data_IF_606924959840
#
_entry.id   IF_606924959840
#
_cell.length_a   1.000
_cell.length_b   1.000
_cell.length_c   1.000
_cell.angle_alpha   90.00
_cell.angle_beta   90.00
_cell.angle_gamma   90.00
#
_symmetry.space_group_name_H-M   'P 1'
#
loop_
_entity.id
_entity.type
_entity.pdbx_description
1 polymer ?
#
# COMPACT_ATOMS: atom_id res chain seq x y z
N UNK A 1 7.09 -15.98 11.60
CA UNK A 1 6.67 -14.82 11.24
C UNK A 1 7.16 -13.88 12.75
N UNK A 2 8.16 -12.93 12.21
CA UNK A 2 8.71 -11.90 13.19
C UNK A 2 8.03 -10.82 14.19
N UNK A 3 8.57 -10.35 15.20
CA UNK A 3 7.44 -9.93 15.54
C UNK A 3 6.84 -8.25 15.47
N UNK A 4 5.56 -8.16 15.13
CA UNK A 4 5.08 -6.98 15.00
C UNK A 4 4.84 -5.99 16.28
N UNK A 5 5.58 -4.93 16.00
CA UNK A 5 4.83 -3.85 17.09
C UNK A 5 5.57 -2.68 16.60
N UNK A 6 4.38 -1.62 17.35
CA UNK A 6 4.83 -0.46 17.16
C UNK A 6 5.20 0.28 18.30
N UNK A 7 6.47 1.27 17.54
CA UNK A 7 7.54 1.83 18.48
C UNK A 7 6.90 3.35 18.77
N UNK A 8 6.89 4.02 19.62
CA UNK A 8 6.49 5.57 20.02
C UNK A 8 7.50 6.13 20.13
N UNK A 9 8.04 7.07 19.22
CA UNK A 9 9.17 7.81 19.42
C UNK A 9 8.53 9.74 19.55
N UNK A 10 9.68 10.28 20.03
CA UNK A 10 9.18 12.24 20.05
C UNK A 10 10.68 12.28 18.98
N UNK A 11 10.52 13.35 18.26
CA UNK A 11 11.24 13.62 17.52
C UNK A 11 10.71 15.45 16.97
N UNK A 12 11.71 16.03 16.51
CA UNK A 12 11.94 17.42 16.63
C UNK A 12 10.80 18.33 17.45
N UNK A 13 11.09 19.39 17.16
CA UNK A 13 10.00 20.40 18.10
C UNK A 13 8.59 21.37 17.08
N UNK A 14 7.73 21.34 17.39
CA UNK A 14 6.93 22.35 16.54
C UNK A 14 6.28 22.92 17.62
N UNK A 15 6.23 24.25 17.70
CA UNK A 15 5.77 25.40 18.46
C UNK A 15 6.22 24.83 20.45
N UNK A 16 7.37 24.30 20.66
CA UNK A 16 7.99 24.26 21.72
C UNK A 16 7.87 23.18 22.19
N UNK A 17 6.61 21.88 21.88
CA UNK A 17 6.64 20.56 21.79
C UNK A 17 6.89 19.40 21.04
N UNK A 18 7.53 18.49 21.78
CA UNK A 18 8.12 17.30 20.72
C UNK A 18 6.99 16.81 20.03
N UNK A 19 7.32 16.31 18.81
CA UNK A 19 6.30 15.33 17.70
C UNK A 19 6.14 14.37 17.93
N UNK A 20 5.50 14.03 18.58
CA UNK A 20 5.21 12.12 18.70
C UNK A 20 4.48 11.31 17.50
N UNK A 21 5.66 10.13 17.23
CA UNK A 21 5.48 9.63 16.05
C UNK A 21 5.41 8.22 16.35
N UNK A 22 4.75 7.39 15.24
CA UNK A 22 4.18 6.04 15.59
C UNK A 22 5.06 5.65 14.31
N UNK A 23 5.91 4.41 14.77
CA UNK A 23 6.78 3.66 13.77
C UNK A 23 6.75 2.14 14.04
N UNK A 24 5.59 1.34 12.60
CA UNK A 24 5.24 -0.21 12.53
C UNK A 24 6.49 -0.47 12.06
N UNK A 25 6.96 -1.40 13.16
CA UNK A 25 8.08 -2.70 12.65
C UNK A 25 7.03 -4.16 12.90
N UNK A 26 8.32 -4.31 11.28
CA UNK A 26 7.98 -6.15 11.98
C UNK A 26 9.09 -6.93 11.41
N UNK A 27 9.94 -7.38 12.59
CA UNK A 27 11.04 -7.67 13.36
C UNK A 27 11.63 -6.49 13.40
N UNK A 28 13.37 -6.14 12.59
CA UNK A 28 14.23 -5.10 12.27
C UNK A 28 13.57 -3.91 11.55
N UNK A 29 12.77 -4.66 10.60
CA UNK A 29 12.42 -3.22 9.42
C UNK A 29 11.47 -2.90 9.35
N UNK A 30 11.51 -1.33 9.61
CA UNK A 30 10.05 -0.25 9.65
C UNK A 30 9.57 0.05 8.52
N UNK A 31 8.52 -0.78 8.46
CA UNK A 31 7.17 -0.55 7.23
C UNK A 31 6.80 0.53 7.28
N UNK A 32 6.45 1.27 8.05
CA UNK A 32 6.52 2.77 7.76
C UNK A 32 6.41 3.60 9.19
N UNK A 33 5.68 4.76 8.94
CA UNK A 33 6.01 5.98 9.86
C UNK A 33 4.63 7.02 9.60
N UNK A 34 4.24 7.46 11.13
CA UNK A 34 2.95 8.37 11.17
C UNK A 34 3.31 9.30 12.15
N UNK A 35 3.29 10.36 11.80
CA UNK A 35 3.26 11.47 12.87
C UNK A 35 1.78 11.99 13.35
N UNK A 36 1.45 11.95 15.07
CA UNK A 36 0.57 11.78 15.12
C UNK A 36 0.22 12.99 16.14
N UNK A 37 -0.28 14.15 14.91
CA UNK A 37 -0.53 15.68 15.04
C UNK A 37 -1.58 15.40 14.01
N UNK A 38 -2.36 16.44 14.27
CA UNK A 38 -3.58 16.20 13.76
C UNK A 38 -3.34 17.01 12.36
N UNK A 39 -2.53 18.20 12.27
CA UNK A 39 -2.91 19.05 10.78
C UNK A 39 -1.73 18.35 9.51
N UNK A 40 -0.97 16.69 10.08
CA UNK A 40 0.48 16.06 9.76
C UNK A 40 -0.21 14.44 10.14
N UNK A 41 -1.55 14.25 10.38
CA UNK A 41 -1.38 12.66 10.29
C UNK A 41 -2.05 11.93 9.41
N UNK A 42 -3.00 12.81 8.26
CA UNK A 42 -2.50 12.19 6.78
C UNK A 42 -1.52 12.55 5.65
N UNK A 43 -0.38 12.80 6.51
CA UNK A 43 0.97 12.94 5.39
C UNK A 43 1.94 11.87 5.25
N UNK A 44 1.69 11.54 3.76
CA UNK A 44 2.47 10.17 3.78
C UNK A 44 3.78 10.21 3.66
N UNK A 45 4.23 9.49 4.68
CA UNK A 45 5.60 9.33 4.89
C UNK A 45 6.89 7.66 4.40
N UNK A 46 8.26 8.31 4.37
CA UNK A 46 8.62 7.28 3.47
C UNK A 46 8.17 7.34 2.23
N UNK A 47 8.74 5.85 2.12
CA UNK A 47 8.59 5.59 0.24
C UNK A 47 7.34 5.70 -0.06
N UNK A 48 6.28 5.65 0.87
CA UNK A 48 4.72 5.97 0.61
C UNK A 48 4.31 7.23 -0.08
N UNK A 49 5.73 8.64 -0.06
CA UNK A 49 5.30 9.56 -0.51
C UNK A 49 5.24 9.85 -1.97
N UNK A 50 5.04 10.82 -2.33
CA UNK A 50 4.69 11.17 -4.20
C UNK A 50 6.16 10.74 -4.73
N UNK A 51 7.69 10.88 -4.41
CA UNK A 51 8.53 10.35 -4.87
C UNK A 51 8.74 8.64 -4.58
N UNK A 52 8.11 8.29 -3.86
CA UNK A 52 8.04 6.36 -4.00
C UNK A 52 6.60 5.61 -4.82
N UNK A 53 6.10 4.76 -3.73
CA UNK A 53 5.07 4.08 -4.72
C UNK A 53 3.60 5.19 -4.62
N UNK A 54 3.84 6.10 -3.42
CA UNK A 54 2.20 7.14 -3.61
C UNK A 54 2.45 7.72 -4.84
N UNK A 55 3.70 7.96 -5.85
CA UNK A 55 3.16 8.46 -7.06
C UNK A 55 2.20 7.52 -8.39
N UNK A 56 2.51 6.23 -8.07
CA UNK A 56 1.00 5.48 -8.72
C UNK A 56 -0.08 6.19 -8.51
N UNK A 57 -0.25 6.86 -7.48
CA UNK A 57 -1.43 7.28 -7.22
C UNK A 57 -1.68 8.84 -7.37
N UNK A 58 -0.73 9.31 -7.22
CA UNK A 58 -0.67 11.00 -7.24
C UNK A 58 -0.05 11.33 -8.31
N UNK A 59 0.58 10.34 -9.64
CA UNK A 59 0.87 10.93 -10.98
C UNK A 59 0.15 10.21 -11.68
N UNK A 60 -0.89 9.88 -11.69
CA UNK A 60 -2.23 9.18 -12.12
C UNK A 60 -2.79 10.56 -12.81
N UNK A 61 -3.44 10.11 -13.90
CA UNK A 61 -4.21 11.58 -14.49
C UNK A 61 -5.26 11.70 -14.32
N UNK A 62 -6.31 10.98 -13.73
CA UNK A 62 -7.67 10.33 -12.63
C UNK A 62 -7.53 11.26 -11.55
N UNK A 63 -6.20 11.40 -10.76
CA UNK A 63 -5.78 11.84 -9.49
C UNK A 63 -6.11 13.29 -9.71
N UNK A 64 -5.06 13.69 -10.97
CA UNK A 64 -4.78 14.89 -11.26
C UNK A 64 -5.89 15.87 -11.99
N UNK A 65 -6.56 15.26 -12.52
CA UNK A 65 -8.19 15.76 -12.96
C UNK A 65 -8.87 15.76 -11.83
N UNK A 66 -8.76 15.71 -10.40
CA UNK A 66 -9.75 15.08 -9.80
C UNK A 66 -10.80 14.38 -9.71
N UNK A 67 -10.62 13.53 -10.51
CA UNK A 67 -11.63 12.34 -11.36
C UNK A 67 -11.77 11.07 -10.30
N UNK A 68 -12.51 10.34 -9.76
CA UNK A 68 -12.71 9.27 -9.05
C UNK A 68 -11.94 8.21 -9.42
N UNK A 69 -11.24 7.63 -8.65
CA UNK A 69 -9.83 6.14 -8.77
C UNK A 69 -10.54 5.32 -7.87
N UNK A 70 -10.17 4.08 -8.35
CA UNK A 70 -9.88 3.01 -7.50
C UNK A 70 -9.08 2.00 -7.29
N UNK A 71 -8.26 2.11 -6.38
CA UNK A 71 -7.15 1.61 -6.01
C UNK A 71 -7.05 0.13 -4.97
N UNK A 72 -6.33 -0.47 -5.67
CA UNK A 72 -6.04 -1.70 -4.76
C UNK A 72 -4.95 -1.97 -3.88
N UNK A 73 -4.65 -2.17 -2.88
CA UNK A 73 -3.12 -2.18 -2.35
C UNK A 73 -3.08 -4.16 -1.65
N UNK A 74 -2.24 -4.15 -1.52
CA UNK A 74 -1.90 -5.71 -1.52
C UNK A 74 -0.73 -5.61 -0.83
N UNK A 75 -1.39 -5.90 0.71
CA UNK A 75 -0.49 -5.85 1.88
C UNK A 75 -1.03 -4.22 2.11
N UNK A 76 -1.20 -4.47 3.69
CA UNK A 76 -1.90 -3.14 4.03
C UNK A 76 -0.80 -2.01 4.64
N UNK A 77 0.08 -3.07 5.80
CA UNK A 77 0.81 -2.23 6.59
C UNK A 77 -0.10 -1.13 7.32
N UNK A 78 0.10 -0.27 7.40
CA UNK A 78 -0.44 0.57 8.77
C UNK A 78 -1.33 1.35 7.97
N UNK A 79 -1.34 1.19 6.40
CA UNK A 79 -2.72 1.86 6.16
C UNK A 79 -2.62 3.08 4.87
N UNK A 80 -1.10 3.63 4.98
CA UNK A 80 -0.59 5.00 4.66
C UNK A 80 -0.89 4.97 3.41
N UNK A 81 -1.69 4.16 2.35
CA UNK A 81 -1.73 4.64 1.15
C UNK A 81 -3.29 5.69 1.17
N UNK A 82 -3.78 5.00 2.17
CA UNK A 82 -5.24 5.53 2.50
C UNK A 82 -5.25 7.30 2.14
N UNK A 83 -3.86 7.79 3.28
CA UNK A 83 -3.52 9.01 3.04
C UNK A 83 -4.24 10.08 1.59
N UNK A 84 -3.77 9.28 0.61
CA UNK A 84 -3.89 9.60 -0.71
C UNK A 84 -5.71 9.52 -1.17
N UNK A 85 -6.46 9.45 -0.18
CA UNK A 85 -7.85 9.16 -0.97
C UNK A 85 -8.65 10.13 -0.51
N UNK A 86 -9.56 10.28 -1.72
CA UNK A 86 -11.03 11.63 -1.69
C UNK A 86 -11.80 11.06 -1.47
N UNK A 87 -12.88 12.08 -1.27
CA UNK A 87 -14.08 11.60 -0.69
C UNK A 87 -14.65 10.38 -1.94
N UNK A 88 -14.50 10.77 -2.84
CA UNK A 88 -14.93 9.90 -4.19
C UNK A 88 -14.32 8.25 -4.53
N UNK A 89 -13.21 8.58 -3.90
CA UNK A 89 -12.25 7.39 -4.13
C UNK A 89 -12.79 6.03 -3.88
N UNK A 90 -12.63 4.88 -4.09
CA UNK A 90 -12.74 3.56 -3.64
C UNK A 90 -11.49 2.87 -3.47
N UNK A 91 -10.98 2.13 -2.29
CA UNK A 91 -9.55 1.67 -1.89
C UNK A 91 -9.88 0.15 -1.32
N UNK A 92 -9.46 -0.87 -1.84
CA UNK A 92 -9.56 -1.74 -1.35
C UNK A 92 -8.29 -2.69 -0.85
N UNK A 93 -7.72 -2.98 0.18
CA UNK A 93 -6.98 -3.80 0.98
C UNK A 93 -6.77 -5.23 1.37
N UNK A 94 -5.66 -5.60 1.04
CA UNK A 94 -5.58 -7.10 1.70
C UNK A 94 -4.15 -7.20 2.53
N UNK A 95 -4.45 -7.69 3.74
CA UNK A 95 -3.34 -8.44 4.55
C UNK A 95 -3.73 -9.77 5.06
N UNK A 96 -2.17 -10.53 5.09
CA UNK A 96 -3.10 -11.94 6.13
C UNK A 96 -2.54 -12.23 7.35
N UNK A 97 -1.68 -11.15 8.23
CA UNK A 97 -1.19 -10.83 8.94
C UNK A 97 -2.86 -10.22 10.13
N UNK A 98 -3.39 -11.14 10.55
CA UNK A 98 -3.98 -10.44 11.85
C UNK A 98 -3.58 -9.26 12.85
N UNK A 99 -2.75 -9.06 13.26
CA UNK A 99 -1.89 -8.29 13.91
C UNK A 99 -1.68 -6.77 13.41
N UNK A 100 -1.20 -7.02 12.06
CA UNK A 100 -1.17 -5.87 11.15
C UNK A 100 -2.65 -5.15 10.54
N UNK A 101 -3.09 -6.51 10.61
CA UNK A 101 -4.97 -5.83 10.26
C UNK A 101 -5.53 -5.12 11.45
N UNK A 102 -4.88 -5.72 12.64
CA UNK A 102 -5.64 -4.55 13.79
C UNK A 102 -5.25 -3.57 13.88
N UNK A 103 -3.30 -3.83 13.65
CA UNK A 103 -3.21 -2.27 14.32
C UNK A 103 -3.36 -1.10 13.26
N UNK A 104 -3.90 -1.40 11.89
CA UNK A 104 -4.33 -0.11 10.68
C UNK A 104 -5.43 -0.15 10.90
N UNK A 105 -6.10 -0.56 11.80
CA UNK A 105 -7.91 0.03 12.18
C UNK A 105 -7.56 0.69 13.66
N UNK A 106 -6.53 0.29 14.85
CA UNK A 106 -6.80 1.00 15.95
C UNK A 106 -6.47 2.60 15.67
N UNK A 107 -6.86 3.55 15.91
CA UNK A 107 -7.17 4.90 15.65
C UNK A 107 -5.73 5.37 16.60
N UNK A 108 -5.62 4.68 18.08
CA UNK A 108 -4.41 5.04 19.35
C UNK A 108 -3.19 4.81 18.54
N UNK A 109 -3.25 4.12 17.27
CA UNK A 109 -2.02 3.31 16.99
C UNK A 109 -2.00 3.83 15.76
N UNK A 110 -2.54 4.37 14.81
CA UNK A 110 -2.45 4.85 13.44
C UNK A 110 -4.18 5.24 12.77
N UNK A 111 -3.58 6.35 11.91
CA UNK A 111 -5.14 7.27 11.67
C UNK A 111 -5.56 7.16 10.09
N UNK A 112 -4.63 6.45 9.58
CA UNK A 112 -4.69 6.99 8.04
C UNK A 112 -5.83 5.82 7.28
N UNK A 113 -6.58 4.66 7.99
CA UNK A 113 -7.29 3.91 7.67
C UNK A 113 -8.68 4.50 8.19
N UNK A 114 -9.27 4.81 9.41
CA UNK A 114 -10.22 5.56 10.16
C UNK A 114 -10.09 6.87 9.64
N UNK A 115 -9.37 7.69 8.84
CA UNK A 115 -9.23 9.12 8.68
C UNK A 115 -9.39 8.95 7.09
N UNK A 116 -9.48 8.18 6.27
CA UNK A 116 -9.58 7.92 4.81
C UNK A 116 -10.76 8.61 4.59
N UNK A 117 -10.50 9.45 3.46
CA UNK A 117 -11.64 10.42 2.75
C UNK A 117 -12.14 9.66 1.89
N UNK A 118 -12.28 8.51 1.49
CA UNK A 118 -12.47 7.65 0.54
C UNK A 118 -13.69 6.48 1.29
N UNK A 119 -14.02 5.56 0.12
CA UNK A 119 -14.72 4.58 0.72
C UNK A 119 -13.45 3.40 1.00
N UNK A 120 -12.98 3.02 1.93
CA UNK A 120 -12.30 1.59 2.10
C UNK A 120 -12.69 0.20 2.65
N UNK A 121 -12.42 -0.61 1.73
CA UNK A 121 -12.94 -1.96 1.91
C UNK A 121 -11.87 -2.87 2.28
N UNK A 122 -11.59 -3.46 3.48
CA UNK A 122 -10.49 -4.17 3.97
C UNK A 122 -10.92 -5.59 3.79
N UNK A 123 -9.75 -6.95 3.81
CA UNK A 123 -9.69 -8.08 4.05
C UNK A 123 -8.89 -9.00 4.36
N UNK A 124 -8.94 -9.70 5.29
CA UNK A 124 -7.96 -10.70 6.19
C UNK A 124 -7.93 -11.85 5.46
N UNK A 125 -7.07 -11.39 4.21
CA UNK A 125 -7.13 -12.76 3.59
C UNK A 125 -5.56 -12.62 2.50
N UNK A 126 -4.93 -13.93 2.20
CA UNK A 126 -4.34 -13.81 0.98
C UNK A 126 -4.90 -13.04 -0.05
N UNK A 127 -3.99 -12.11 -0.40
CA UNK A 127 -4.53 -11.35 -1.88
C UNK A 127 -4.58 -11.65 -3.09
N UNK A 128 -3.86 -12.54 -3.35
CA UNK A 128 -4.55 -13.28 -4.93
C UNK A 128 -5.17 -14.06 -4.71
N UNK A 129 -5.78 -15.12 -3.67
CA UNK A 129 -7.13 -15.82 -3.31
C UNK A 129 -8.34 -14.61 -3.55
N UNK A 130 -8.07 -13.28 -2.74
CA UNK A 130 -9.35 -12.12 -3.09
C UNK A 130 -9.17 -11.87 -4.77
N UNK A 131 -7.86 -11.75 -5.16
CA UNK A 131 -8.30 -10.87 -6.51
C UNK A 131 -8.59 -12.04 -7.55
N UNK A 132 -8.00 -13.81 -7.48
CA UNK A 132 -8.80 -14.07 -7.91
C UNK A 132 -10.65 -14.33 -7.86
N UNK A 133 -11.00 -14.19 -6.67
CA UNK A 133 -12.67 -14.04 -6.33
C UNK A 133 -13.44 -12.77 -6.73
N UNK A 134 -12.61 -11.38 -7.08
CA UNK A 134 -13.02 -10.72 -7.63
C UNK A 134 -12.73 -10.43 -8.86
N UNK A 135 -11.98 -11.35 -9.80
CA UNK A 135 -12.38 -11.18 -10.84
C UNK A 135 -13.07 -12.49 -11.34
N UNK A 136 -13.34 -13.02 -10.97
CA UNK A 136 -14.69 -14.51 -11.09
C UNK A 136 -15.72 -13.43 -10.83
N UNK A 137 -16.58 -12.41 -9.85
CA UNK A 137 -17.35 -11.77 -9.61
C UNK A 137 -17.62 -10.76 -10.67
N UNK A 138 -16.46 -10.64 -11.29
CA UNK A 138 -16.86 -9.26 -12.19
C UNK A 138 -16.52 -7.75 -11.84
N UNK A 139 -16.17 -7.66 -10.98
CA UNK A 139 -15.49 -6.47 -10.28
C UNK A 139 -15.04 -5.41 -11.08
N UNK A 140 -15.26 -4.24 -11.36
CA UNK A 140 -14.88 -3.00 -11.88
C UNK A 140 -13.29 -3.19 -11.11
N UNK A 141 -12.43 -3.09 -12.80
CA UNK A 141 -11.28 -2.76 -12.58
C UNK A 141 -10.66 -1.49 -11.77
N UNK A 142 -9.22 -2.01 -11.38
CA UNK A 142 -8.89 -1.09 -10.55
C UNK A 142 -8.06 0.02 -11.79
N UNK A 143 -7.64 1.57 -11.33
CA UNK A 143 -6.57 2.80 -11.86
C UNK A 143 -5.42 2.14 -11.22
N UNK A 144 -5.17 1.72 -10.25
CA UNK A 144 -4.27 1.21 -9.70
C UNK A 144 -3.78 0.16 -8.78
N UNK A 145 -3.00 -0.54 -8.87
CA UNK A 145 -2.74 -1.77 -8.55
C UNK A 145 -1.70 -1.42 -7.40
N UNK A 146 -0.90 -1.64 -6.32
CA UNK A 146 0.07 -1.38 -5.43
C UNK A 146 0.15 -3.01 -4.78
N UNK A 147 2.04 -3.63 -5.10
CA UNK A 147 2.29 -4.84 -4.37
C UNK A 147 3.70 -4.34 -3.75
N UNK A 148 2.93 -4.36 -2.33
CA UNK A 148 3.81 -4.24 -1.02
C UNK A 148 3.83 -4.98 0.18
N UNK A 149 3.60 -6.08 -0.24
CA UNK A 149 3.13 -7.52 0.61
C UNK A 149 4.53 -7.96 1.05
N UNK A 150 5.12 -7.89 2.33
CA UNK A 150 6.35 -8.34 2.66
C UNK A 150 6.49 -9.19 3.81
N UNK A 151 7.35 -10.35 3.88
CA UNK A 151 7.34 -11.42 4.94
C UNK A 151 8.35 -11.16 5.59
N UNK A 152 9.24 -10.06 6.43
CA UNK A 152 10.49 -10.13 6.76
C UNK A 152 10.73 -9.01 5.46
N UNK A 153 12.10 -9.59 5.15
CA UNK A 153 12.45 -8.87 3.94
C UNK A 153 12.36 -9.38 2.20
N UNK A 154 11.09 -10.67 1.96
CA UNK A 154 11.12 -10.78 0.89
C UNK A 154 9.79 -10.54 0.50
N UNK A 155 9.47 -10.50 -0.84
CA UNK A 155 7.45 -10.52 -0.87
C UNK A 155 7.50 -11.82 -1.23
N UNK A 156 6.33 -12.21 -0.86
CA UNK A 156 6.10 -13.63 -1.05
C UNK A 156 5.74 -14.31 -2.54
N UNK A 157 6.62 -15.32 -2.92
CA UNK A 157 6.48 -15.27 -3.84
C UNK A 157 5.57 -15.79 -4.62
N UNK A 158 4.21 -16.14 -4.45
CA UNK A 158 2.91 -16.14 -5.16
C UNK A 158 2.31 -14.98 -5.46
N UNK A 159 2.51 -14.28 -4.91
CA UNK A 159 2.56 -12.83 -5.45
C UNK A 159 3.36 -11.99 -6.64
N UNK A 160 4.46 -12.61 -7.12
CA UNK A 160 5.05 -12.54 -7.98
C UNK A 160 5.20 -13.50 -8.94
N UNK A 161 4.55 -14.45 -9.30
CA UNK A 161 4.80 -15.54 -10.58
C UNK A 161 4.13 -14.90 -11.40
N UNK A 162 4.45 -15.18 -12.98
CA UNK A 162 3.87 -15.20 -13.78
C UNK A 162 2.50 -14.99 -13.93
N UNK A 163 1.28 -15.82 -13.25
CA UNK A 163 0.02 -15.50 -13.05
C UNK A 163 -0.37 -14.84 -12.31
N UNK A 164 0.46 -14.68 -11.21
CA UNK A 164 -0.07 -13.56 -10.16
C UNK A 164 -0.12 -12.28 -11.29
N UNK A 165 0.67 -11.60 -11.63
CA UNK A 165 1.31 -10.83 -12.86
C UNK A 165 -0.22 -10.48 -13.96
N UNK A 166 -0.34 -11.48 -14.45
CA UNK A 166 -1.80 -11.84 -15.41
C UNK A 166 -2.70 -11.45 -14.73
N UNK A 167 -3.18 -11.88 -13.27
CA UNK A 167 -4.00 -11.51 -12.47
C UNK A 167 -4.22 -10.04 -12.38
N UNK A 168 -2.94 -9.67 -11.66
CA UNK A 168 -3.23 -8.05 -11.69
C UNK A 168 -3.28 -7.06 -13.02
N UNK A 169 -2.96 -7.75 -14.40
CA UNK A 169 -3.63 -7.03 -15.45
C UNK A 169 -4.70 -7.20 -16.14
N UNK A 170 -5.27 -8.37 -15.53
CA UNK A 170 -6.69 -8.17 -15.58
C UNK A 170 -7.67 -7.70 -14.78
N UNK A 171 -7.82 -7.32 -13.84
CA UNK A 171 -7.87 -6.39 -13.17
C UNK A 171 -8.06 -5.26 -13.10
N UNK A 172 -6.60 -4.58 -13.84
CA UNK A 172 -6.01 -3.25 -14.34
C UNK A 172 -7.13 -2.52 -15.28
N UNK A 173 -7.21 -1.51 -15.08
CA UNK A 173 -7.88 -0.50 -16.21
C UNK A 173 -6.99 -0.72 -17.79
N UNK A 174 -7.00 -0.45 -18.79
CA UNK A 174 -6.37 -0.41 -19.91
C UNK A 174 -5.10 0.79 -19.63
N UNK A 175 -5.61 2.14 -19.05
CA UNK A 175 -4.62 3.10 -18.89
C UNK A 175 -4.06 2.83 -17.05
N UNK A 176 -4.15 1.89 -16.82
CA UNK A 176 -3.93 1.68 -15.00
C UNK A 176 -2.33 0.95 -14.58
N UNK A 177 -2.50 1.33 -13.51
CA UNK A 177 -0.63 1.41 -13.09
C UNK A 177 -0.96 0.27 -12.31
N UNK A 178 0.30 -0.73 -12.00
CA UNK A 178 0.44 -1.44 -11.93
C UNK A 178 1.96 -1.30 -11.27
N UNK A 179 1.97 -1.25 -9.64
CA UNK A 179 2.81 -1.07 -8.83
C UNK A 179 3.69 -1.63 -7.93
N UNK A 180 5.14 -2.29 -8.02
CA UNK A 180 5.38 -3.45 -7.48
C UNK A 180 6.61 -2.81 -6.70
N UNK A 181 6.71 -3.06 -5.05
CA UNK A 181 7.74 -3.05 -4.40
C UNK A 181 8.65 -3.62 -4.05
N UNK A 182 10.01 -3.26 -4.76
CA UNK A 182 11.12 -4.34 -5.14
C UNK A 182 12.28 -4.00 -4.36
N UNK A 183 12.44 -3.47 -3.38
CA UNK A 183 13.25 -3.07 -2.08
C UNK A 183 13.32 -4.66 -1.58
N UNK A 184 14.92 -5.05 -1.64
CA UNK A 184 15.18 -6.19 -0.90
C UNK A 184 16.60 -5.99 -0.75
N UNK A 185 17.29 -6.55 0.59
CA UNK A 185 18.37 -6.23 0.77
C UNK A 185 19.69 -7.45 0.18
N UNK A 186 18.81 -8.72 -0.17
CA UNK A 186 19.32 -9.32 -0.96
C UNK A 186 19.50 -9.86 -2.41
N UNK A 187 18.60 -9.66 -2.40
CA UNK A 187 18.01 -9.68 -4.88
C UNK A 187 17.78 -8.55 -4.82
N UNK A 188 18.32 -8.38 -6.21
CA UNK A 188 18.35 -7.51 -7.16
C UNK A 188 16.87 -7.99 -8.23
N UNK A 189 15.65 -7.17 -7.80
CA UNK A 189 14.32 -8.08 -8.50
C UNK A 189 14.17 -6.74 -9.75
N UNK A 190 15.21 -5.98 -9.70
CA UNK A 190 14.85 -4.83 -11.33
C UNK A 190 15.09 -5.81 -12.54
N UNK A 191 15.52 -6.68 -12.50
CA UNK A 191 16.09 -7.78 -13.83
C UNK A 191 14.51 -8.47 -13.92
N UNK A 192 14.11 -9.02 -13.08
CA UNK A 192 12.88 -9.71 -13.43
C UNK A 192 11.51 -8.16 -13.44
N UNK A 193 11.59 -7.58 -13.28
CA UNK A 193 10.32 -6.72 -13.33
C UNK A 193 10.57 -5.77 -15.06
N UNK A 194 11.72 -6.05 -15.21
CA UNK A 194 12.18 -5.45 -16.93
C UNK A 194 11.81 -6.39 -17.51
N UNK A 195 11.54 -7.69 -17.43
CA UNK A 195 11.83 -8.91 -17.96
C UNK A 195 9.76 -8.96 -18.37
N UNK A 196 9.22 -8.71 -17.11
CA UNK A 196 7.64 -8.51 -16.87
C UNK A 196 7.23 -7.66 -18.25
N UNK A 197 7.80 -6.20 -17.86
CA UNK A 197 7.97 -5.20 -18.81
C UNK A 197 8.04 -5.64 -20.03
N UNK A 198 8.70 -6.25 -20.64
CA UNK A 198 9.09 -6.74 -21.99
C UNK A 198 8.13 -7.45 -22.43
N UNK A 199 7.64 -8.58 -21.81
CA UNK A 199 6.51 -10.13 -21.69
C UNK A 199 5.05 -9.15 -22.01
N UNK A 200 4.81 -8.65 -21.15
CA UNK A 200 3.65 -7.15 -21.62
C UNK A 200 3.67 -5.66 -22.44
N UNK A 201 4.61 -5.49 -23.28
CA UNK A 201 4.91 -4.46 -24.29
C UNK A 201 4.20 -3.01 -23.30
N UNK A 202 4.99 -3.19 -21.74
CA UNK A 202 5.03 -1.97 -21.19
C UNK A 202 6.50 -1.40 -21.22
N UNK A 203 6.44 -0.42 -20.96
CA UNK A 203 7.29 0.83 -21.06
C UNK A 203 7.73 1.38 -19.97
#
# INVERSE_FOLDING_TARGET
>A
FGTIYVREVYGGSFDGKGIKIHEFYHGETCHGVQIMRKEMEKMPTGYYTPYGCGYAIWGHSKYRENKPMRVNMIGLGMGVLCAYARANDYYRGYDVSPETFKLAQDEKMFTFVSHCSGKVDLSLCDARKGLEQELSNGVEPYDVIIVDAFTGDSIPYHLSTKEAIDLYFKLLKPDGVLCIHISNKHLDLQPYIKRIGLEYNIK
#
